data_IF_471781850857
#
_entry.id   IF_471781850857
#
_cell.length_a   1.000
_cell.length_b   1.000
_cell.length_c   1.000
_cell.angle_alpha   90.00
_cell.angle_beta   90.00
_cell.angle_gamma   90.00
#
_symmetry.space_group_name_H-M   'P 1'
#
loop_
_entity.id
_entity.type
_entity.pdbx_description
1 polymer ?
#
# COMPACT_ATOMS: atom_id res chain seq x y z
N UNK A 1 -2.42 4.54 -32.36
CA UNK A 1 -2.68 3.73 -31.80
C UNK A 1 -2.53 3.30 -30.22
N UNK A 2 -3.19 3.03 -29.76
CA UNK A 2 -3.15 3.32 -27.86
C UNK A 2 -2.50 1.43 -27.03
N UNK A 3 -1.61 1.67 -26.86
CA UNK A 3 -1.13 0.85 -25.91
C UNK A 3 -1.58 1.12 -24.38
N UNK A 4 -2.63 0.91 -24.10
CA UNK A 4 -3.14 1.05 -22.45
C UNK A 4 -2.52 -0.40 -22.01
N UNK A 5 -1.29 -0.07 -21.14
CA UNK A 5 -0.56 -1.47 -20.95
C UNK A 5 -1.81 -1.44 -19.93
N UNK A 6 -2.10 -2.54 -19.71
CA UNK A 6 -3.54 -3.22 -19.32
C UNK A 6 -2.60 -4.23 -17.72
N UNK A 7 -1.86 -3.09 -16.93
CA UNK A 7 -0.74 -3.70 -15.75
C UNK A 7 -1.80 -4.15 -15.05
N UNK A 8 -2.65 -5.18 -14.93
CA UNK A 8 -3.52 -5.34 -13.76
C UNK A 8 -4.15 -6.85 -13.07
N UNK A 9 -4.07 -7.55 -13.64
CA UNK A 9 -4.79 -8.89 -12.88
C UNK A 9 -4.03 -9.79 -13.04
N UNK A 10 -3.41 -10.47 -13.76
CA UNK A 10 -2.53 -12.10 -13.88
C UNK A 10 -1.05 -11.71 -12.97
N UNK A 11 -0.50 -10.28 -12.15
CA UNK A 11 0.91 -10.64 -11.58
C UNK A 11 0.34 -10.45 -10.39
N UNK A 12 -0.54 -9.41 -9.84
CA UNK A 12 -1.63 -9.61 -8.25
C UNK A 12 -1.05 -11.13 -7.55
N UNK A 13 -2.00 -11.91 -8.29
CA UNK A 13 -1.70 -13.46 -7.86
C UNK A 13 -0.33 -14.14 -6.97
N UNK A 14 0.64 -13.81 -7.96
CA UNK A 14 1.65 -14.67 -7.17
C UNK A 14 2.25 -13.82 -6.54
N UNK A 15 2.31 -12.58 -6.57
CA UNK A 15 3.00 -11.76 -5.74
C UNK A 15 2.12 -11.79 -4.77
N UNK A 16 0.71 -11.68 -4.70
CA UNK A 16 -0.13 -11.50 -3.06
C UNK A 16 0.16 -13.58 -2.67
N UNK A 17 0.47 -14.19 -3.15
CA UNK A 17 1.07 -15.60 -2.99
C UNK A 17 2.02 -16.03 -2.04
N UNK A 18 3.35 -14.80 -2.56
CA UNK A 18 4.43 -14.67 -2.00
C UNK A 18 4.40 -14.17 -1.09
N UNK A 19 3.43 -13.01 -0.78
CA UNK A 19 3.15 -12.07 0.74
C UNK A 19 2.55 -12.86 1.88
N UNK A 20 1.83 -14.29 1.35
CA UNK A 20 1.71 -14.85 2.16
C UNK A 20 3.07 -16.07 2.68
N UNK A 21 3.55 -16.15 2.14
CA UNK A 21 4.42 -17.41 1.86
C UNK A 21 5.39 -17.12 3.29
N UNK A 22 6.20 -17.94 3.50
CA UNK A 22 7.25 -17.88 4.19
C UNK A 22 9.08 -17.17 4.29
N UNK A 23 8.57 -16.90 2.84
CA UNK A 23 9.26 -15.85 1.33
C UNK A 23 9.18 -14.35 2.13
N UNK A 24 7.72 -14.31 2.53
CA UNK A 24 7.38 -12.82 2.65
C UNK A 24 8.28 -11.72 3.77
N UNK A 25 9.47 -12.61 3.93
CA UNK A 25 10.28 -11.79 4.50
C UNK A 25 10.98 -10.53 3.95
N UNK A 26 11.49 -10.96 2.82
CA UNK A 26 12.42 -10.58 2.22
C UNK A 26 11.61 -9.12 1.26
N UNK A 27 10.06 -9.59 0.78
CA UNK A 27 9.15 -8.66 0.45
C UNK A 27 8.76 -8.20 1.01
N UNK A 28 8.86 -8.30 2.12
CA UNK A 28 7.66 -7.68 3.35
C UNK A 28 7.86 -6.20 3.76
N UNK A 29 9.87 -6.28 3.51
CA UNK A 29 10.14 -4.74 3.76
C UNK A 29 10.04 -3.59 3.24
N UNK A 30 8.91 -3.70 1.91
CA UNK A 30 8.67 -3.17 1.01
C UNK A 30 7.65 -2.90 0.37
N UNK A 31 7.22 -4.44 0.10
CA UNK A 31 5.79 -4.23 -0.18
C UNK A 31 4.40 -4.89 0.75
N UNK A 32 3.77 -4.83 0.63
CA UNK A 32 2.70 -5.25 1.91
C UNK A 32 1.10 -5.44 1.10
N UNK A 33 0.68 -6.57 1.38
CA UNK A 33 -0.94 -6.82 0.31
C UNK A 33 -2.19 -5.91 1.30
N UNK A 34 -2.86 -5.15 0.87
CA UNK A 34 -3.98 -4.39 1.62
C UNK A 34 -4.99 -4.97 0.83
N UNK A 35 -6.25 -5.23 1.60
CA UNK A 35 -7.35 -5.73 1.60
C UNK A 35 -8.28 -4.75 1.55
N UNK A 36 -8.93 -4.06 0.49
CA UNK A 36 -9.88 -2.94 0.21
C UNK A 36 -11.26 -3.36 -0.29
N UNK A 37 -12.38 -2.87 0.68
CA UNK A 37 -13.78 -2.91 0.12
C UNK A 37 -14.22 -1.92 -0.53
N UNK A 38 -14.78 -2.35 -1.81
CA UNK A 38 -14.73 -1.46 -3.05
C UNK A 38 -16.03 -0.37 -2.52
N UNK A 39 -16.55 0.32 -2.42
CA UNK A 39 -17.25 1.69 -1.89
C UNK A 39 -18.83 1.37 -3.30
N UNK A 40 -18.66 1.09 -4.09
CA UNK A 40 -19.61 1.01 -5.44
C UNK A 40 -20.31 -0.49 -5.31
N UNK A 41 -19.13 -1.44 -5.61
CA UNK A 41 -19.91 -2.62 -5.83
C UNK A 41 -19.66 -3.97 -4.31
N UNK A 42 -19.10 -2.86 -3.26
CA UNK A 42 -19.20 -4.19 -1.79
C UNK A 42 -18.43 -5.01 -1.94
N UNK A 43 -17.45 -5.12 -3.40
CA UNK A 43 -16.70 -6.25 -3.68
C UNK A 43 -15.51 -6.21 -2.71
N UNK A 44 -14.79 -7.13 -2.38
CA UNK A 44 -13.29 -7.02 -1.43
C UNK A 44 -12.35 -7.51 -2.40
N UNK A 45 -11.07 -7.05 -2.68
CA UNK A 45 -10.27 -7.04 -3.65
C UNK A 45 -9.02 -6.86 -2.52
N UNK A 46 -7.81 -7.74 -3.09
CA UNK A 46 -6.36 -7.03 -2.29
C UNK A 46 -5.55 -7.13 -3.24
N UNK A 47 -4.43 -6.42 -3.17
CA UNK A 47 -3.73 -5.61 -3.95
C UNK A 47 -2.03 -5.62 -3.33
N UNK A 48 -1.49 -6.19 -4.04
CA UNK A 48 -0.12 -5.56 -3.30
C UNK A 48 0.14 -3.67 -3.57
N UNK A 49 1.12 -3.21 -2.67
CA UNK A 49 1.28 -1.98 -2.48
C UNK A 49 2.61 -1.85 -1.94
N UNK A 50 3.67 -0.63 -2.43
CA UNK A 50 4.64 -0.56 -1.65
C UNK A 50 4.45 0.63 -0.37
N UNK A 51 5.15 0.82 0.43
CA UNK A 51 4.60 1.36 1.44
C UNK A 51 6.22 1.58 2.32
N UNK A 52 6.42 2.88 3.24
CA UNK A 52 7.09 3.24 3.94
C UNK A 52 6.57 3.59 5.33
N UNK A 53 7.59 3.10 6.33
CA UNK A 53 7.17 3.38 7.61
C UNK A 53 7.67 4.51 8.26
N UNK A 54 6.70 5.35 8.54
CA UNK A 54 7.44 6.53 9.25
C UNK A 54 6.69 6.71 10.77
N UNK A 55 7.75 5.92 12.03
CA UNK A 55 7.15 5.87 13.19
C UNK A 55 6.03 4.90 13.10
N UNK A 56 4.13 5.73 13.96
CA UNK A 56 3.87 4.62 13.98
C UNK A 56 2.34 4.43 12.98
N UNK A 57 3.32 5.21 11.44
CA UNK A 57 2.43 6.19 9.99
C UNK A 57 3.10 4.83 9.19
N UNK A 58 2.19 3.99 8.18
CA UNK A 58 2.46 3.51 6.98
C UNK A 58 1.92 4.54 5.99
N UNK A 59 2.44 4.82 5.10
CA UNK A 59 2.31 5.73 4.25
C UNK A 59 2.87 5.10 2.85
N UNK A 60 1.69 5.52 2.00
CA UNK A 60 1.80 4.59 0.03
C UNK A 60 1.46 5.56 -0.42
N UNK A 61 2.04 6.01 -1.65
CA UNK A 61 2.10 6.73 -2.60
C UNK A 61 0.97 5.68 -3.72
N UNK A 62 -0.18 6.61 -4.21
CA UNK A 62 -0.68 5.74 -5.13
C UNK A 62 -0.79 6.76 -6.71
N UNK A 63 -0.18 6.46 -7.90
CA UNK A 63 -0.87 7.27 -8.47
C UNK A 63 -1.86 7.64 -8.68
N UNK A 64 -2.78 8.86 -8.91
CA UNK A 64 -3.96 9.10 -9.07
C UNK A 64 -4.84 8.26 -10.39
N UNK A 65 -3.97 7.72 -11.11
CA UNK A 65 -4.63 6.89 -12.32
C UNK A 65 -5.43 5.63 -11.50
N UNK A 66 -4.77 5.30 -10.61
CA UNK A 66 -5.31 4.62 -10.23
C UNK A 66 -6.43 4.05 -9.33
N UNK A 67 -7.45 3.69 -9.30
CA UNK A 67 -8.42 4.06 -9.16
C UNK A 67 -8.99 3.11 -7.11
N UNK A 68 -8.43 2.81 -7.11
CA UNK A 68 -8.04 1.87 -5.40
C UNK A 68 -8.37 2.82 -4.52
N UNK A 69 -7.52 4.06 -4.42
CA UNK A 69 -7.85 4.74 -3.38
C UNK A 69 -8.87 5.11 -3.16
N UNK A 70 -9.52 5.55 -3.99
CA UNK A 70 -11.39 6.34 -3.78
C UNK A 70 -11.76 5.39 -2.62
N UNK A 71 -11.73 4.20 -2.65
CA UNK A 71 -12.34 3.40 -1.93
C UNK A 71 -12.07 3.36 -0.68
N UNK A 72 -11.09 4.66 -0.05
CA UNK A 72 -10.49 5.10 1.47
C UNK A 72 -10.61 6.22 1.36
N UNK A 73 -11.71 7.59 0.36
CA UNK A 73 -12.32 8.38 1.21
C UNK A 73 -13.58 8.13 1.58
N UNK A 74 -13.85 9.09 2.72
CA UNK A 74 -12.64 10.20 3.56
C UNK A 74 -11.93 9.26 4.35
N UNK A 75 -12.46 8.03 4.65
CA UNK A 75 -11.59 6.84 5.44
C UNK A 75 -12.19 5.44 5.52
N UNK A 76 -11.74 4.54 5.11
CA UNK A 76 -12.35 3.26 5.32
C UNK A 76 -11.34 1.94 6.04
N UNK A 77 -11.91 1.05 6.56
CA UNK A 77 -11.54 -0.16 7.12
C UNK A 77 -10.63 -0.90 5.97
N UNK A 78 -9.39 -1.29 6.27
CA UNK A 78 -8.58 -1.93 5.75
C UNK A 78 -8.02 -2.74 6.38
N UNK A 79 -7.81 -4.21 5.57
CA UNK A 79 -6.75 -5.51 6.06
C UNK A 79 -5.80 -5.39 5.90
N UNK A 80 -4.78 -6.02 6.22
CA UNK A 80 -3.54 -5.58 5.49
C UNK A 80 -2.80 -6.77 6.01
N UNK A 81 -1.43 -7.89 5.52
CA UNK A 81 -0.68 -7.82 5.74
C UNK A 81 0.91 -7.57 6.17
N UNK A 82 1.68 -7.34 7.10
CA UNK A 82 2.71 -6.89 7.34
C UNK A 82 3.47 -8.02 8.17
N UNK A 83 4.31 -7.86 7.99
CA UNK A 83 5.56 -9.33 8.50
C UNK A 83 4.90 -10.26 9.22
N UNK A 84 3.55 -11.33 8.08
CA UNK A 84 2.59 -12.41 8.87
C UNK A 84 1.87 -11.61 9.71
N UNK A 85 1.84 -10.61 10.10
CA UNK A 85 0.42 -9.81 10.79
C UNK A 85 -0.49 -9.66 9.89
N UNK A 86 -1.65 -10.02 10.73
CA UNK A 86 -3.40 -9.85 9.90
C UNK A 86 -3.30 -8.65 10.70
N UNK A 87 -3.20 -7.36 10.22
CA UNK A 87 -3.66 -6.33 10.73
C UNK A 87 -5.38 -5.28 9.95
N UNK A 88 -6.43 -4.75 11.18
CA UNK A 88 -7.50 -4.65 10.16
C UNK A 88 -7.11 -2.99 11.26
N UNK A 89 -7.57 -1.91 10.38
CA UNK A 89 -7.22 -0.06 10.70
C UNK A 89 -7.61 0.46 10.10
N UNK A 90 -8.09 1.87 10.04
CA UNK A 90 -8.67 3.13 9.28
C UNK A 90 -7.59 3.39 8.51
N UNK A 91 -7.62 3.78 7.32
CA UNK A 91 -6.81 4.23 5.75
C UNK A 91 -7.82 4.98 5.53
N UNK A 92 -6.70 6.13 5.33
CA UNK A 92 -7.44 7.35 4.67
C UNK A 92 -6.58 7.92 3.39
N UNK A 93 -7.24 8.25 2.32
CA UNK A 93 -6.49 8.48 0.75
C UNK A 93 -6.43 10.35 1.16
N UNK A 94 -5.40 10.56 0.88
CA UNK A 94 -5.29 11.99 1.33
C UNK A 94 -4.60 12.89 -0.08
N UNK A 95 -5.69 13.73 -0.79
CA UNK A 95 -5.38 14.53 -2.52
C UNK A 95 -5.20 15.42 -2.20
N UNK A 96 -5.41 15.60 -0.72
CA UNK A 96 -4.76 17.88 -0.59
C UNK A 96 -3.14 17.87 -1.33
N UNK A 97 -2.36 18.88 -2.49
CA UNK A 97 -1.77 18.78 -2.79
C UNK A 97 -0.14 19.52 -1.63
N UNK A 98 -0.65 19.70 -0.51
CA UNK A 98 -0.03 20.13 0.81
C UNK A 98 0.44 18.91 1.46
N UNK A 99 -0.57 18.27 1.52
CA UNK A 99 -0.48 16.91 2.61
C UNK A 99 0.50 15.72 1.61
N UNK A 100 0.17 15.80 0.52
CA UNK A 100 0.87 14.57 -0.89
C UNK A 100 2.37 15.53 -0.88
N UNK A 101 2.57 16.38 -0.69
CA UNK A 101 3.97 17.31 -0.78
C UNK A 101 4.62 16.71 0.15
N UNK A 102 4.17 16.65 1.35
CA UNK A 102 4.57 16.51 2.99
C UNK A 102 4.97 15.09 2.96
N UNK A 103 4.50 14.02 2.54
CA UNK A 103 4.28 12.39 2.11
C UNK A 103 5.69 12.49 1.32
N UNK A 104 5.55 13.06 0.08
CA UNK A 104 6.24 12.48 -1.33
C UNK A 104 8.16 13.14 -0.22
N UNK A 105 7.92 14.08 0.40
CA UNK A 105 9.41 14.44 1.27
C UNK A 105 9.76 13.84 2.25
N UNK A 106 8.84 13.21 2.99
CA UNK A 106 9.13 11.49 3.86
C UNK A 106 9.66 10.83 2.53
N UNK A 107 8.81 10.32 1.65
CA UNK A 107 9.63 9.60 1.02
C UNK A 107 11.19 9.94 0.18
N UNK A 108 11.29 10.61 0.10
CA UNK A 108 12.56 10.94 -0.62
C UNK A 108 13.43 11.32 0.55
N UNK A 109 13.49 11.95 1.54
CA UNK A 109 14.13 11.85 2.66
C UNK A 109 14.75 10.54 3.09
N UNK A 110 13.99 9.56 3.60
CA UNK A 110 14.14 7.72 3.70
C UNK A 110 14.72 7.32 2.65
N UNK A 111 14.12 7.63 1.23
CA UNK A 111 14.75 6.70 -0.11
C UNK A 111 14.86 7.24 -0.72
N UNK A 112 16.52 8.06 -0.92
CA UNK A 112 16.09 8.97 -1.99
C UNK A 112 16.39 8.19 -3.13
N UNK A 113 16.81 6.84 -3.63
CA UNK A 113 16.39 6.76 -4.48
C UNK A 113 14.55 6.90 -5.41
N UNK A 114 14.05 7.00 -4.88
CA UNK A 114 12.62 7.60 -5.30
C UNK A 114 12.57 9.23 -5.98
N UNK A 115 13.91 9.32 -6.14
CA UNK A 115 13.93 10.56 -6.87
C UNK A 115 13.53 10.66 -8.52
N UNK A 116 14.23 9.56 -8.93
CA UNK A 116 13.98 9.26 -10.64
C UNK A 116 12.77 8.58 -10.90
N UNK A 117 11.82 8.03 -9.69
CA UNK A 117 10.39 7.49 -10.24
C UNK A 117 9.60 8.48 -10.17
N UNK A 118 9.57 9.75 -8.92
CA UNK A 118 8.92 10.68 -8.66
C UNK A 118 9.07 12.00 -10.00
N UNK A 119 10.54 11.75 -10.23
CA UNK A 119 10.58 12.99 -11.13
C UNK A 119 11.09 14.31 -10.40
N UNK A 120 11.90 13.81 -9.39
CA UNK A 120 12.20 15.06 -8.43
C UNK A 120 13.69 14.68 -7.79
N UNK A 121 14.31 15.45 -9.08
CA UNK A 121 15.49 15.63 -8.07
C UNK A 121 16.32 16.05 -7.20
N UNK A 122 17.27 15.52 -6.42
CA UNK A 122 18.26 16.02 -5.34
C UNK A 122 19.34 16.52 -5.60
N UNK A 123 19.37 17.61 -4.51
CA UNK A 123 20.50 18.62 -4.05
C UNK A 123 21.56 17.09 -3.53
N UNK A 124 22.65 18.00 -3.48
CA UNK A 124 23.92 17.51 -2.47
C UNK A 124 23.51 17.07 -0.72
N UNK A 125 22.35 17.79 -0.74
CA UNK A 125 21.94 17.54 0.77
C UNK A 125 20.56 16.55 0.95
N UNK A 126 19.77 16.06 -0.27
CA UNK A 126 18.87 15.30 -0.25
C UNK A 126 17.30 15.82 0.01
N UNK A 127 17.69 17.22 -0.75
CA UNK A 127 16.36 18.28 -0.89
C UNK A 127 16.04 18.14 -2.27
N UNK A 128 14.86 18.37 -2.05
CA UNK A 128 14.51 18.72 -4.11
C UNK A 128 15.31 19.70 -4.47
N UNK A 129 15.52 19.70 -5.73
CA UNK A 129 15.89 21.07 -6.76
C UNK A 129 15.28 21.88 -6.90
N UNK A 130 14.19 21.59 -7.01
CA UNK A 130 13.08 22.57 -7.66
C UNK A 130 11.68 22.07 -6.76
N UNK A 131 11.07 23.28 -6.02
CA UNK A 131 9.58 23.48 -5.52
C UNK A 131 8.53 22.34 -6.74
N UNK A 132 8.40 23.26 -7.84
CA UNK A 132 7.78 23.18 -9.32
C UNK A 132 7.80 21.65 -9.57
N UNK A 133 9.22 21.05 -9.39
CA UNK A 133 9.22 19.60 -9.62
C UNK A 133 8.07 18.60 -8.87
N UNK A 134 8.64 18.58 -7.45
CA UNK A 134 7.85 18.66 -6.00
C UNK A 134 6.30 18.46 -6.09
N UNK A 135 5.84 20.20 -6.58
CA UNK A 135 4.16 20.15 -6.61
C UNK A 135 3.93 19.42 -7.89
N UNK A 136 4.85 19.32 -9.33
CA UNK A 136 4.07 18.75 -10.47
C UNK A 136 4.17 16.81 -9.74
N UNK A 137 4.77 16.42 -9.33
CA UNK A 137 5.18 15.37 -9.08
C UNK A 137 3.57 15.38 -7.38
N UNK A 138 3.90 15.84 -6.87
CA UNK A 138 2.21 15.69 -6.33
C UNK A 138 0.63 15.72 -6.90
N UNK A 139 0.71 16.69 -7.97
CA UNK A 139 -0.23 16.55 -8.63
C UNK A 139 -0.65 14.77 -9.31
N UNK A 140 0.66 13.97 -9.51
CA UNK A 140 0.17 12.76 -9.97
C UNK A 140 -0.08 11.55 -8.95
N UNK A 141 0.16 11.86 -7.53
CA UNK A 141 0.17 11.08 -7.01
C UNK A 141 -0.92 11.34 -5.51
N UNK A 142 -1.16 10.15 -5.04
CA UNK A 142 -2.40 10.36 -3.72
C UNK A 142 -1.15 9.64 -2.47
N UNK A 143 -1.34 10.28 -1.88
CA UNK A 143 -0.85 9.92 -0.05
C UNK A 143 -2.11 9.28 0.54
N UNK A 144 -2.16 7.54 0.72
CA UNK A 144 -2.40 6.95 1.73
C UNK A 144 -1.44 6.66 2.91
N UNK A 145 -2.60 7.42 4.23
CA UNK A 145 -1.85 7.11 5.62
C UNK A 145 -2.36 6.00 6.44
N UNK A 146 -2.39 5.58 7.11
CA UNK A 146 -2.33 4.44 7.76
C UNK A 146 -1.55 4.55 8.97
N UNK A 147 -2.62 4.80 10.50
CA UNK A 147 -2.43 4.81 11.44
C UNK A 147 -2.08 3.39 12.09
N UNK A 148 -1.01 2.68 12.65
CA UNK A 148 -0.85 1.98 13.21
C UNK A 148 -1.08 2.01 14.97
N UNK A 149 -2.54 2.35 15.14
CA UNK A 149 -2.90 2.84 16.21
C UNK A 149 -2.31 1.83 17.72
N UNK A 150 -2.70 2.16 18.76
CA UNK A 150 -2.08 1.38 19.71
C UNK A 150 -2.76 0.38 20.51
N UNK A 151 -3.85 -0.14 19.28
CA UNK A 151 -3.99 -1.69 19.98
C UNK A 151 -3.63 -2.18 18.58
N UNK A 152 -3.20 -3.21 18.12
CA UNK A 152 -3.08 -4.26 17.41
C UNK A 152 -4.65 -4.73 17.85
N UNK A 153 -5.41 -5.22 16.90
CA UNK A 153 -6.46 -5.90 17.35
C UNK A 153 -5.93 -7.07 16.28
N UNK A 154 -4.99 -8.28 17.10
CA UNK A 154 -4.11 -9.41 16.39
C UNK A 154 -5.10 -9.90 16.41
N UNK A 155 -6.13 -9.61 15.50
CA UNK A 155 -7.32 -11.24 14.38
C UNK A 155 -6.04 -12.23 14.57
N UNK A 156 -5.89 -13.51 15.54
CA UNK A 156 -5.14 -14.01 15.79
C UNK A 156 -4.44 -14.46 14.35
N UNK A 157 -3.23 -15.51 14.59
CA UNK A 157 -2.10 -16.03 13.54
C UNK A 157 -3.27 -17.56 13.52
N UNK A 158 -3.86 -17.56 12.21
CA UNK A 158 -4.96 -18.62 11.11
C UNK A 158 -3.66 -19.31 11.36
N UNK A 159 -4.46 -20.51 11.92
CA UNK A 159 -4.00 -21.70 11.69
C UNK A 159 -4.34 -22.09 10.41
N UNK A 160 -3.35 -22.62 9.76
CA UNK A 160 -3.12 -23.67 8.54
C UNK A 160 -4.46 -24.69 8.85
N UNK A 161 -5.49 -24.67 7.83
CA UNK A 161 -6.92 -25.57 7.96
C UNK A 161 -6.37 -26.90 7.57
N UNK A 162 -6.45 -27.20 8.84
CA UNK A 162 -6.78 -29.24 8.86
C UNK A 162 -8.02 -29.41 8.39
N UNK A 163 -8.47 -29.49 7.06
CA UNK A 163 -9.28 -30.17 6.53
C UNK A 163 -9.05 -31.57 6.48
N UNK A 164 -9.12 -32.22 7.23
CA UNK A 164 -9.85 -33.66 7.20
C UNK A 164 -10.66 -34.27 7.91
N UNK A 165 -11.90 -34.70 6.24
CA UNK A 165 -11.93 -35.82 6.39
C UNK A 165 -11.76 -37.13 7.39
N UNK A 166 -13.49 -37.32 7.74
CA UNK A 166 -13.45 -38.62 7.90
C UNK A 166 -15.25 -38.90 8.25
N UNK A 167 -15.37 -39.02 6.68
CA UNK A 167 -16.77 -40.07 6.69
C UNK A 167 -16.52 -41.26 7.35
N UNK A 168 -17.78 -42.14 7.94
CA UNK A 168 -17.77 -43.56 7.74
C UNK A 168 -18.71 -44.08 8.49
N UNK A 169 -19.97 -43.83 8.12
CA UNK A 169 -20.95 -45.72 7.61
C UNK A 169 -21.22 -46.06 8.86
N UNK A 170 -21.64 -46.36 9.58
CA UNK A 170 -22.62 -47.63 9.12
C UNK A 170 -24.18 -46.69 9.27
#
# INVERSE_FOLDING_TARGET
MEGAMHWGRWYNTPLLWLLRSPSHVLLSRFALGIRVRGRVTGRTYTLPVNYLQNGFTLLILSPRTSTWWRNLQPQAPVTFWLRGYRLKVTAQALTDPEDVIKGLLVFLRRSPRYQWSLGVPLDGHGDPRQKAQLARAASHYTLIRIPLSTAPQAVGMAPAAEENTGGRIV
#
